data_IF_679396501605
#
_entry.id   IF_679396501605
#
_cell.length_a   1.000
_cell.length_b   1.000
_cell.length_c   1.000
_cell.angle_alpha   90.00
_cell.angle_beta   90.00
_cell.angle_gamma   90.00
#
_symmetry.space_group_name_H-M   'P 1'
#
loop_
_entity.id
_entity.type
_entity.pdbx_description
1 polymer ?
#
# COMPACT_ATOMS: atom_id res chain seq x y z
N UNK A 1 7.03 -2.15 9.82
CA UNK A 1 7.62 -2.01 8.18
C UNK A 1 8.26 -0.64 8.45
N UNK A 2 9.68 -0.41 7.56
CA UNK A 2 10.79 0.78 7.02
C UNK A 2 9.63 1.31 6.20
N UNK A 3 10.10 2.15 5.62
CA UNK A 3 9.35 3.80 4.66
C UNK A 3 9.86 2.45 3.08
N UNK A 4 10.98 2.16 3.20
CA UNK A 4 11.47 1.92 1.84
C UNK A 4 10.43 -0.15 1.74
N UNK A 5 9.93 0.08 2.61
CA UNK A 5 9.58 -1.55 2.52
C UNK A 5 7.81 -1.29 2.48
N UNK A 6 7.31 -0.21 3.35
CA UNK A 6 6.12 1.04 2.30
C UNK A 6 6.15 0.81 0.81
N UNK A 7 7.01 1.01 0.45
CA UNK A 7 7.09 2.02 -0.65
C UNK A 7 7.02 0.93 -2.08
N UNK A 8 7.93 -0.33 -1.76
CA UNK A 8 8.27 -1.57 -2.65
C UNK A 8 6.65 -2.07 -2.43
N UNK A 9 5.83 -2.18 -1.07
CA UNK A 9 4.66 -2.94 -1.65
C UNK A 9 3.63 -2.15 -2.02
N UNK A 10 3.81 -0.81 -1.75
CA UNK A 10 2.91 0.02 -2.94
C UNK A 10 3.45 -0.31 -4.63
N UNK A 11 4.26 -0.25 -4.75
CA UNK A 11 4.74 -0.06 -6.24
C UNK A 11 4.45 -1.81 -6.78
N UNK A 12 4.61 -2.84 -6.15
CA UNK A 12 4.11 -4.31 -6.34
C UNK A 12 2.82 -4.22 -6.73
N UNK A 13 1.88 -3.37 -5.87
CA UNK A 13 0.43 -3.25 -6.72
C UNK A 13 0.36 -2.36 -7.38
N UNK A 14 1.22 -1.91 -8.13
CA UNK A 14 0.71 -0.30 -8.86
C UNK A 14 -0.05 0.34 -8.93
N UNK A 15 -0.06 0.57 -7.68
CA UNK A 15 -0.39 2.18 -7.04
C UNK A 15 0.35 2.94 -7.36
N UNK A 16 -0.43 4.36 -7.37
CA UNK A 16 0.78 5.55 -7.28
C UNK A 16 1.02 6.20 -5.30
N UNK A 17 1.63 7.14 -5.17
CA UNK A 17 1.25 7.55 -3.62
C UNK A 17 0.20 8.12 -3.31
N UNK A 18 -0.58 8.84 -4.27
CA UNK A 18 -2.06 9.60 -4.10
C UNK A 18 -3.03 8.23 -3.74
N UNK A 19 -2.83 7.19 -4.66
CA UNK A 19 -4.18 6.30 -4.29
C UNK A 19 -3.73 5.55 -3.41
N UNK A 20 -2.44 5.48 -3.12
CA UNK A 20 -2.18 4.51 -1.73
C UNK A 20 -2.76 5.31 -0.40
N UNK A 21 -2.26 6.68 -0.39
CA UNK A 21 -3.04 7.95 0.15
C UNK A 21 -4.34 7.55 0.59
N UNK A 22 -5.34 7.83 -0.65
CA UNK A 22 -6.60 7.82 -0.90
C UNK A 22 -7.15 6.27 -0.13
N UNK A 23 -6.63 4.99 -0.94
CA UNK A 23 -6.78 4.06 0.30
C UNK A 23 -6.91 3.51 1.75
N UNK A 24 -5.73 4.38 2.39
CA UNK A 24 -5.34 4.74 3.46
C UNK A 24 -6.40 5.49 4.08
N UNK A 25 -6.65 7.22 3.35
CA UNK A 25 -7.38 7.45 3.96
C UNK A 25 -6.67 8.88 4.91
N UNK A 26 -5.45 8.66 4.52
CA UNK A 26 -4.34 9.77 4.53
C UNK A 26 -4.13 10.83 3.61
N UNK A 27 -3.54 11.94 3.50
CA UNK A 27 -2.94 12.88 2.53
C UNK A 27 -1.61 12.29 1.92
N UNK A 28 -1.58 12.72 0.40
CA UNK A 28 -0.21 11.87 -0.34
C UNK A 28 0.81 12.36 0.27
N UNK A 29 1.31 13.47 0.91
CA UNK A 29 2.39 14.15 1.38
C UNK A 29 2.49 13.20 2.64
N UNK A 30 1.99 12.64 3.48
CA UNK A 30 1.81 11.66 4.69
C UNK A 30 2.53 10.59 4.14
N UNK A 31 2.07 10.15 2.88
CA UNK A 31 2.80 8.82 2.56
C UNK A 31 4.10 9.00 1.95
N UNK A 32 4.45 9.77 1.17
CA UNK A 32 5.23 10.55 0.63
C UNK A 32 6.50 10.98 1.97
N UNK A 33 6.38 10.97 2.92
CA UNK A 33 7.19 11.67 4.51
C UNK A 33 7.34 9.85 5.08
N UNK A 34 6.22 8.95 5.00
CA UNK A 34 7.15 7.97 5.42
C UNK A 34 7.81 7.06 4.62
N UNK A 35 7.69 6.92 3.26
CA UNK A 35 8.35 6.50 1.93
C UNK A 35 9.98 6.86 2.39
N UNK A 36 10.33 8.31 2.35
CA UNK A 36 11.36 8.82 2.32
C UNK A 36 12.02 9.04 3.88
N UNK A 37 11.17 8.09 4.60
CA UNK A 37 11.53 7.94 6.23
C UNK A 37 12.01 8.97 6.98
N UNK A 38 11.37 10.38 6.33
CA UNK A 38 11.13 11.83 7.02
C UNK A 38 9.90 11.07 8.25
N UNK A 39 8.90 10.57 8.83
CA UNK A 39 8.56 10.01 9.76
C UNK A 39 7.95 8.34 9.60
N UNK A 40 8.26 7.96 10.52
CA UNK A 40 7.81 6.41 10.89
C UNK A 40 6.35 5.99 9.80
N UNK A 41 6.38 4.86 10.07
CA UNK A 41 5.52 4.21 9.33
C UNK A 41 4.37 3.77 10.94
N UNK A 42 3.57 4.29 11.04
CA UNK A 42 2.53 3.73 11.93
C UNK A 42 2.51 2.31 12.18
N UNK A 43 2.24 1.25 12.96
CA UNK A 43 2.14 -0.06 13.05
C UNK A 43 0.34 -0.04 12.31
N UNK A 44 -0.73 0.30 12.83
CA UNK A 44 -1.75 0.53 11.43
C UNK A 44 -1.79 0.36 10.36
N UNK A 45 -0.67 1.05 9.49
CA UNK A 45 -0.67 1.24 8.48
C UNK A 45 -0.11 -0.50 7.84
N UNK A 46 0.99 -0.97 8.74
CA UNK A 46 1.42 -2.49 8.27
C UNK A 46 0.26 -3.26 8.60
N UNK A 47 -0.52 -3.37 8.92
CA UNK A 47 -1.82 -3.94 9.30
C UNK A 47 -2.73 -3.29 8.12
N UNK A 48 -2.92 -2.42 7.87
CA UNK A 48 -3.63 -1.95 6.70
C UNK A 48 -3.34 -2.17 5.18
N UNK A 49 -1.88 -2.36 5.22
CA UNK A 49 -1.45 -3.12 3.95
C UNK A 49 -1.72 -4.36 3.55
N UNK A 50 -1.71 -5.20 4.90
CA UNK A 50 -2.11 -6.59 4.36
C UNK A 50 -3.19 -6.87 4.29
N UNK A 51 -4.05 -5.58 4.29
CA UNK A 51 -5.61 -5.87 4.38
C UNK A 51 -5.75 -5.88 2.64
N UNK A 52 -4.92 -4.79 2.06
CA UNK A 52 -4.89 -4.30 0.71
C UNK A 52 -4.35 -5.08 -0.48
N UNK A 53 -3.41 -6.32 0.25
CA UNK A 53 -2.45 -7.20 -0.79
C UNK A 53 -3.13 -8.45 -0.74
N UNK A 54 -3.98 -8.63 0.68
CA UNK A 54 -5.07 -9.64 -0.06
C UNK A 54 -5.94 -9.43 -0.63
N UNK A 55 -6.65 -8.40 -0.94
CA UNK A 55 -8.01 -8.14 -1.61
C UNK A 55 -7.50 -8.16 -3.21
N UNK A 56 -6.25 -7.86 -3.29
CA UNK A 56 -5.15 -7.67 -4.57
C UNK A 56 -5.49 -9.04 -5.27
N UNK A 57 -5.11 -9.67 -4.47
CA UNK A 57 -4.31 -11.39 -4.67
C UNK A 57 -5.76 -12.15 -4.91
N UNK A 58 -6.76 -11.75 -4.04
CA UNK A 58 -7.90 -12.57 -4.20
C UNK A 58 -8.91 -12.12 -5.68
N UNK A 59 -8.72 -10.68 -5.84
CA UNK A 59 -9.29 -10.03 -7.45
C UNK A 59 -8.80 -11.06 -8.52
N UNK A 60 -7.31 -11.23 -8.72
CA UNK A 60 -6.34 -12.09 -9.56
C UNK A 60 -6.97 -13.00 -9.55
N UNK A 61 -6.93 -14.00 -8.79
CA UNK A 61 -7.27 -15.18 -8.83
C UNK A 61 -8.54 -15.02 -9.21
N UNK A 62 -9.32 -14.78 -8.80
CA UNK A 62 -10.92 -14.44 -9.67
C UNK A 62 -10.82 -14.37 -11.36
N UNK A 63 -9.76 -13.15 -11.15
CA UNK A 63 -10.00 -12.88 -12.68
C UNK A 63 -9.50 -13.72 -13.78
N UNK A 64 -8.21 -15.20 -13.49
CA UNK A 64 -7.64 -15.87 -13.80
C UNK A 64 -8.46 -17.23 -14.03
N UNK A 65 -9.45 -17.46 -13.22
CA UNK A 65 -10.67 -18.67 -12.95
C UNK A 65 -11.83 -18.38 -14.23
N UNK A 66 -11.48 -17.09 -14.76
CA UNK A 66 -12.44 -16.65 -15.95
C UNK A 66 -12.36 -16.94 -16.90
N UNK A 67 -11.38 -16.82 -17.59
CA UNK A 67 -10.74 -17.63 -18.77
C UNK A 67 -9.90 -19.33 -18.68
#
# INVERSE_FOLDING_TARGET
MKGEELKEKREKLGLTQTELADILGVKMNTVYRWESGILFVPKSIELAMETVERNSNRKEKAVQNLK
#
